data_IF_527089596201
#
_entry.id   IF_527089596201
#
_cell.length_a   1.000
_cell.length_b   1.000
_cell.length_c   1.000
_cell.angle_alpha   90.00
_cell.angle_beta   90.00
_cell.angle_gamma   90.00
#
_symmetry.space_group_name_H-M   'P 1'
#
loop_
_entity.id
_entity.type
_entity.pdbx_description
1 polymer ?
#
# COMPACT_ATOMS: atom_id res chain seq x y z
N UNK A 1 36.12 -30.50 20.21
CA UNK A 1 35.82 -29.53 19.64
C UNK A 1 35.90 -28.29 20.21
N UNK A 2 36.58 -26.97 19.52
CA UNK A 2 36.99 -25.80 19.95
C UNK A 2 35.81 -25.06 20.17
N UNK A 3 35.55 -24.39 21.57
CA UNK A 3 34.70 -23.53 21.55
C UNK A 3 34.18 -22.68 20.67
N UNK A 4 35.23 -21.82 20.11
CA UNK A 4 35.10 -21.21 18.57
C UNK A 4 33.78 -21.55 17.63
N UNK A 5 33.98 -22.67 17.00
CA UNK A 5 33.60 -23.29 16.66
C UNK A 5 31.80 -23.83 16.83
N UNK A 6 31.86 -23.76 17.79
CA UNK A 6 30.39 -23.74 18.34
C UNK A 6 29.39 -22.62 18.93
N UNK A 7 30.53 -21.21 19.02
CA UNK A 7 30.22 -20.13 19.12
C UNK A 7 29.51 -19.77 17.65
N UNK A 8 30.69 -19.76 16.90
CA UNK A 8 30.27 -19.58 15.18
C UNK A 8 28.99 -20.53 14.80
N UNK A 9 28.82 -21.55 14.96
CA UNK A 9 27.74 -22.36 14.52
C UNK A 9 26.72 -21.99 14.95
N UNK A 10 26.04 -21.36 16.31
CA UNK A 10 25.77 -21.40 17.71
C UNK A 10 24.98 -19.55 16.76
N UNK A 11 25.70 -18.47 16.66
CA UNK A 11 25.54 -17.32 16.24
C UNK A 11 25.12 -17.00 15.09
N UNK A 12 25.56 -17.75 14.20
CA UNK A 12 25.46 -17.81 12.70
C UNK A 12 23.48 -18.78 12.61
N UNK A 13 23.13 -19.92 13.28
CA UNK A 13 21.95 -20.29 12.91
C UNK A 13 20.86 -19.28 14.07
N UNK A 14 21.34 -18.28 14.79
CA UNK A 14 20.52 -17.43 15.60
C UNK A 14 19.91 -16.02 14.56
N UNK A 15 20.80 -15.49 14.17
CA UNK A 15 21.47 -14.31 13.14
C UNK A 15 20.38 -14.99 12.21
N UNK A 16 20.44 -16.30 11.72
CA UNK A 16 19.63 -16.70 10.42
C UNK A 16 18.24 -16.70 10.87
N UNK A 17 17.64 -17.51 11.83
CA UNK A 17 16.87 -17.64 12.51
C UNK A 17 15.95 -16.14 12.87
N UNK A 18 16.69 -15.10 13.07
CA UNK A 18 15.59 -14.17 13.82
C UNK A 18 15.71 -13.20 12.28
N UNK A 19 16.75 -13.56 10.96
CA UNK A 19 16.51 -12.66 9.66
C UNK A 19 14.59 -13.50 8.97
N UNK A 20 14.87 -14.75 9.20
CA UNK A 20 13.91 -15.39 8.56
C UNK A 20 12.42 -15.42 9.18
N UNK A 21 12.64 -15.32 10.60
CA UNK A 21 11.60 -14.74 11.21
C UNK A 21 10.77 -13.22 10.85
N UNK A 22 11.23 -11.94 10.92
CA UNK A 22 11.48 -11.00 10.43
C UNK A 22 10.59 -11.03 8.99
N UNK A 23 11.65 -11.57 7.76
CA UNK A 23 10.87 -12.02 6.56
C UNK A 23 9.77 -12.41 6.36
N UNK A 24 9.54 -13.75 7.65
CA UNK A 24 7.90 -14.63 7.68
C UNK A 24 6.91 -13.56 8.03
N UNK A 25 7.17 -12.67 9.00
CA UNK A 25 6.12 -11.93 9.88
C UNK A 25 6.15 -10.61 8.71
N UNK A 26 7.01 -10.34 7.61
CA UNK A 26 6.59 -9.12 6.60
C UNK A 26 5.67 -9.80 5.76
N UNK A 27 6.15 -10.73 5.44
CA UNK A 27 5.31 -11.61 4.90
C UNK A 27 3.51 -12.07 5.11
N UNK A 28 3.80 -12.54 6.25
CA UNK A 28 2.13 -12.81 7.25
C UNK A 28 1.55 -11.38 6.89
N UNK A 29 2.25 -10.15 7.26
CA UNK A 29 1.51 -9.09 7.60
C UNK A 29 0.83 -8.64 6.59
N UNK A 30 1.63 -8.80 5.22
CA UNK A 30 1.35 -8.21 3.97
C UNK A 30 0.38 -8.83 3.26
N UNK A 31 -0.09 -10.47 3.32
CA UNK A 31 -0.61 -10.95 2.90
C UNK A 31 -2.17 -11.45 3.45
N UNK A 32 -2.33 -10.60 4.87
CA UNK A 32 -3.43 -10.35 5.99
C UNK A 32 -4.12 -9.26 5.39
N UNK A 33 -3.42 -8.01 5.05
CA UNK A 33 -3.44 -6.35 5.01
C UNK A 33 -3.87 -6.96 3.02
N UNK A 34 -3.69 -7.74 1.96
CA UNK A 34 -3.77 -8.51 0.59
C UNK A 34 -5.79 -8.57 0.70
N UNK A 35 -5.76 -9.65 1.78
CA UNK A 35 -6.70 -10.22 2.19
C UNK A 35 -7.93 -9.55 2.55
N UNK A 36 -7.78 -9.16 3.36
CA UNK A 36 -8.47 -8.20 4.57
C UNK A 36 -8.90 -7.01 3.08
N UNK A 37 -8.19 -5.89 2.26
CA UNK A 37 -8.70 -5.56 1.39
C UNK A 37 -9.34 -6.09 0.12
N UNK A 38 -8.98 -7.08 -0.34
CA UNK A 38 -9.59 -8.08 -1.54
C UNK A 38 -11.15 -8.11 -0.81
N UNK A 39 -11.29 -8.74 0.50
CA UNK A 39 -12.44 -8.99 1.02
C UNK A 39 -13.45 -7.94 1.01
N UNK A 40 -13.07 -6.58 1.55
CA UNK A 40 -13.66 -5.36 1.93
C UNK A 40 -14.10 -5.10 0.76
N UNK A 41 -13.20 -4.66 -0.50
CA UNK A 41 -13.36 -4.75 -1.75
C UNK A 41 -14.74 -5.77 -2.54
N UNK A 42 -14.39 -6.63 -2.46
CA UNK A 42 -15.23 -7.57 -2.96
C UNK A 42 -16.96 -7.25 -2.10
N UNK A 43 -17.01 -6.95 -1.01
CA UNK A 43 -18.01 -6.72 -0.25
C UNK A 43 -18.71 -5.11 -0.84
N UNK A 44 -17.93 -4.57 -1.21
CA UNK A 44 -18.04 -2.81 -1.41
C UNK A 44 -18.91 -3.36 -3.15
N UNK A 45 -17.97 -3.71 -4.01
CA UNK A 45 -18.23 -4.17 -5.19
C UNK A 45 -19.88 -5.03 -5.49
N UNK A 46 -20.21 -5.67 -4.42
CA UNK A 46 -21.61 -5.99 -4.22
C UNK A 46 -22.23 -5.61 -3.64
N UNK A 47 -22.17 -4.29 -3.16
CA UNK A 47 -23.01 -3.35 -2.01
C UNK A 47 -23.61 -2.63 -3.24
N UNK A 48 -22.23 -2.01 -4.32
CA UNK A 48 -22.42 -1.04 -5.17
C UNK A 48 -23.76 -1.80 -6.43
N UNK A 49 -23.68 -3.08 -6.66
CA UNK A 49 -24.36 -3.51 -7.63
C UNK A 49 -25.91 -3.36 -7.33
N UNK A 50 -25.74 -3.86 -6.17
CA UNK A 50 -27.45 -3.80 -4.98
C UNK A 50 -27.48 -2.72 -5.26
N UNK A 51 -26.82 -2.00 -4.54
CA UNK A 51 -27.82 -0.62 -4.83
C UNK A 51 -28.04 0.06 -6.28
N UNK A 52 -27.26 -0.57 -7.33
CA UNK A 52 -28.01 0.03 -8.40
C UNK A 52 -28.96 -0.12 -8.96
N UNK A 53 -29.46 -2.03 -8.93
CA UNK A 53 -30.39 -2.44 -9.03
C UNK A 53 -31.68 -1.84 -7.83
N UNK A 54 -31.51 -1.77 -6.71
CA UNK A 54 -32.59 -0.84 -5.82
C UNK A 54 -32.55 0.06 -6.40
N UNK A 55 -31.77 1.31 -7.02
CA UNK A 55 -32.08 2.68 -7.34
C UNK A 55 -32.81 2.84 -9.17
N UNK A 56 -32.79 1.33 -9.80
CA UNK A 56 -33.88 0.85 -11.06
C UNK A 56 -35.38 1.08 -10.08
N UNK A 57 -35.49 0.34 -9.11
CA UNK A 57 -36.40 -0.29 -8.28
C UNK A 57 -37.21 0.90 -7.97
N UNK A 58 -36.39 1.70 -7.19
CA UNK A 58 -37.09 2.82 -6.71
C UNK A 58 -37.20 4.36 -7.81
N UNK A 59 -36.68 3.99 -8.66
CA UNK A 59 -36.82 4.93 -9.91
C UNK A 59 -38.60 4.75 -10.73
N UNK A 60 -38.51 3.20 -10.79
CA UNK A 60 -39.71 2.96 -11.24
C UNK A 60 -40.88 2.97 -10.70
N UNK A 61 -40.88 2.60 -9.36
CA UNK A 61 -41.89 3.03 -8.47
C UNK A 61 -42.13 4.10 -8.12
N UNK A 62 -41.26 5.37 -8.59
CA UNK A 62 -41.08 6.49 -8.21
C UNK A 62 -41.07 6.83 -6.45
N UNK A 63 -40.25 6.19 -5.74
CA UNK A 63 -39.88 5.68 -4.18
C UNK A 63 -38.43 6.89 -4.18
N UNK A 64 -38.85 8.40 -3.82
CA UNK A 64 -38.16 9.25 -3.01
C UNK A 64 -37.23 9.15 -1.52
N UNK A 65 -37.98 8.07 -1.04
CA UNK A 65 -37.33 8.09 0.38
C UNK A 65 -36.42 6.97 0.06
N UNK A 66 -36.63 5.86 -1.07
CA UNK A 66 -35.64 4.82 -1.14
C UNK A 66 -34.58 4.95 -1.58
N UNK A 67 -34.75 6.07 -2.99
CA UNK A 67 -33.77 7.12 -3.92
C UNK A 67 -32.70 7.15 -3.14
N UNK A 68 -33.16 7.97 -2.31
CA UNK A 68 -32.45 9.21 -0.95
C UNK A 68 -31.90 8.25 -0.32
N UNK A 69 -32.13 7.40 0.57
CA UNK A 69 -30.92 6.43 1.14
C UNK A 69 -29.70 5.67 0.32
N UNK A 70 -30.31 5.37 -0.98
CA UNK A 70 -29.17 5.03 -1.76
C UNK A 70 -28.17 6.03 -1.92
N UNK A 71 -28.99 7.15 -2.13
CA UNK A 71 -28.14 8.54 -2.50
C UNK A 71 -26.49 8.42 -1.13
N UNK A 72 -27.66 8.75 -0.08
CA UNK A 72 -26.70 8.79 1.30
C UNK A 72 -25.73 7.61 1.33
N UNK A 73 -25.88 6.00 1.00
CA UNK A 73 -24.91 5.00 1.03
C UNK A 73 -24.05 5.46 0.42
N UNK A 74 -24.55 5.80 -0.96
CA UNK A 74 -23.50 5.73 -2.00
C UNK A 74 -22.40 7.15 -1.39
N UNK A 75 -22.73 8.26 -1.12
CA UNK A 75 -21.68 9.66 -0.15
C UNK A 75 -20.73 8.93 0.57
N UNK A 76 -20.87 7.72 0.87
CA UNK A 76 -20.41 7.39 2.75
C UNK A 76 -19.39 6.19 1.50
N UNK A 77 -19.73 5.54 0.62
CA UNK A 77 -18.92 4.33 -0.17
C UNK A 77 -17.89 5.25 -1.17
N UNK A 78 -18.20 6.09 -2.03
CA UNK A 78 -17.95 6.52 -2.75
C UNK A 78 -16.79 7.79 -2.55
N UNK A 79 -15.50 7.93 -2.92
CA UNK A 79 -14.83 9.25 -2.50
C UNK A 79 -15.09 10.71 -3.42
N UNK A 80 -15.40 11.55 -2.65
CA UNK A 80 -15.90 13.32 -3.43
C UNK A 80 -14.74 13.46 -4.08
N UNK A 81 -13.37 13.19 -3.32
CA UNK A 81 -12.08 14.01 -3.96
C UNK A 81 -12.04 13.21 -5.21
N UNK A 82 -12.30 12.35 -5.52
CA UNK A 82 -12.47 11.67 -7.13
C UNK A 82 -13.48 12.08 -7.96
N UNK A 83 -12.99 13.27 -8.99
CA UNK A 83 -13.70 13.69 -9.86
C UNK A 83 -14.81 12.80 -10.77
N UNK A 84 -14.72 11.44 -10.45
CA UNK A 84 -15.17 10.54 -11.29
C UNK A 84 -16.99 10.32 -10.38
N UNK A 85 -16.20 9.89 -9.10
CA UNK A 85 -16.95 9.58 -8.21
C UNK A 85 -18.17 10.86 -7.99
N UNK A 86 -17.53 11.68 -7.78
CA UNK A 86 -18.55 12.96 -7.73
C UNK A 86 -19.55 13.40 -8.74
N UNK A 87 -19.07 13.09 -9.78
CA UNK A 87 -19.92 13.13 -11.02
C UNK A 87 -21.06 11.93 -10.73
N UNK A 88 -20.82 10.86 -10.79
CA UNK A 88 -22.03 9.78 -9.92
C UNK A 88 -22.99 11.18 -8.82
N UNK A 89 -22.56 11.47 -8.14
CA UNK A 89 -23.34 11.79 -6.93
C UNK A 89 -23.90 13.03 -7.50
N UNK A 90 -23.95 13.72 -8.16
CA UNK A 90 -24.30 14.81 -9.22
C UNK A 90 -25.62 14.95 -10.13
N UNK A 91 -25.80 13.56 -10.45
CA UNK A 91 -26.95 12.92 -11.10
C UNK A 91 -27.99 12.42 -9.96
N UNK A 92 -27.83 12.36 -8.79
CA UNK A 92 -28.98 12.29 -8.17
C UNK A 92 -30.14 13.22 -7.91
N UNK A 93 -29.87 14.73 -8.05
CA UNK A 93 -30.79 15.72 -8.16
C UNK A 93 -31.67 15.66 -9.77
N UNK A 94 -30.95 15.68 -10.60
CA UNK A 94 -31.72 14.91 -11.55
C UNK A 94 -32.65 14.18 -11.59
N UNK A 95 -32.21 12.80 -11.21
CA UNK A 95 -33.61 11.67 -10.48
C UNK A 95 -34.30 11.66 -10.01
N UNK A 96 -34.25 12.70 -9.25
CA UNK A 96 -35.21 13.15 -8.19
C UNK A 96 -36.49 14.00 -9.06
N UNK A 97 -35.90 14.97 -9.87
CA UNK A 97 -36.55 16.15 -10.71
C UNK A 97 -37.54 15.28 -11.66
N UNK A 98 -36.92 14.22 -12.24
CA UNK A 98 -37.39 13.86 -13.84
C UNK A 98 -37.87 12.56 -13.94
N UNK A 99 -37.44 11.56 -13.16
CA UNK A 99 -37.49 10.13 -13.00
C UNK A 99 -37.17 9.60 -14.29
N UNK A 100 -35.97 10.17 -14.88
CA UNK A 100 -35.76 9.55 -16.44
C UNK A 100 -34.83 9.11 -16.59
N UNK A 101 -35.25 7.50 -17.65
CA UNK A 101 -34.20 6.58 -17.60
C UNK A 101 -32.95 7.27 -18.21
N UNK A 102 -32.89 7.96 -18.84
CA UNK A 102 -31.43 8.32 -19.59
C UNK A 102 -30.67 8.55 -18.90
N UNK A 103 -30.73 9.54 -17.30
CA UNK A 103 -30.82 9.93 -15.69
C UNK A 103 -29.78 8.51 -15.37
N UNK A 104 -30.92 7.71 -15.06
CA UNK A 104 -30.22 6.34 -14.27
C UNK A 104 -30.05 5.69 -15.15
N UNK A 105 -29.56 5.69 -16.62
CA UNK A 105 -28.62 4.68 -17.69
C UNK A 105 -27.35 5.56 -17.43
N UNK A 106 -27.12 6.71 -17.45
CA UNK A 106 -26.21 7.61 -17.39
C UNK A 106 -25.46 7.17 -16.00
N UNK A 107 -26.04 6.99 -14.69
CA UNK A 107 -25.04 6.53 -13.54
C UNK A 107 -24.84 5.28 -13.57
N UNK A 108 -25.27 4.45 -14.10
CA UNK A 108 -25.55 3.24 -14.02
C UNK A 108 -24.21 2.47 -14.72
N UNK A 109 -24.18 3.33 -16.15
CA UNK A 109 -22.89 3.28 -16.92
C UNK A 109 -21.24 4.00 -16.05
N UNK A 110 -21.66 4.83 -15.40
CA UNK A 110 -20.87 5.64 -14.60
C UNK A 110 -20.36 4.78 -13.34
N UNK A 111 -21.07 4.04 -13.10
CA UNK A 111 -20.64 2.77 -11.62
C UNK A 111 -20.07 1.78 -12.43
N UNK A 112 -20.80 1.32 -13.16
CA UNK A 112 -20.06 0.43 -14.16
C UNK A 112 -18.67 0.89 -14.50
N UNK A 113 -17.99 1.81 -15.07
CA UNK A 113 -17.24 2.13 -15.30
C UNK A 113 -15.97 2.22 -14.07
N UNK A 114 -16.75 2.71 -12.63
CA UNK A 114 -15.96 2.84 -11.48
C UNK A 114 -15.80 0.78 -11.35
N UNK A 115 -16.70 0.21 -11.39
CA UNK A 115 -16.33 -0.97 -10.32
C UNK A 115 -15.08 -1.98 -11.90
N UNK A 116 -15.04 -1.76 -13.16
CA UNK A 116 -14.25 -1.38 -14.10
C UNK A 116 -12.45 -1.69 -13.36
N UNK A 117 -12.71 -0.15 -13.40
CA UNK A 117 -11.44 0.45 -12.66
C UNK A 117 -10.86 0.09 -11.58
N UNK A 118 -12.07 0.03 -10.36
CA UNK A 118 -11.59 -0.25 -8.90
C UNK A 118 -10.06 -1.17 -8.83
N UNK A 119 -9.82 -2.27 -9.89
CA UNK A 119 -9.24 -3.18 -9.93
C UNK A 119 -7.35 -2.46 -9.19
N UNK A 120 -7.55 -1.01 -10.47
CA UNK A 120 -6.17 0.24 -10.90
C UNK A 120 -6.09 0.63 -9.15
N UNK A 121 -7.40 0.66 -8.54
CA UNK A 121 -7.34 1.75 -6.93
C UNK A 121 -6.68 0.89 -5.97
N UNK A 122 -7.32 -0.21 -6.16
CA UNK A 122 -7.05 -2.02 -5.61
C UNK A 122 -5.12 -1.64 -4.99
N UNK A 123 -4.48 -2.00 -6.69
CA UNK A 123 -3.19 -2.07 -6.27
C UNK A 123 -2.04 -0.65 -5.61
N UNK A 124 -3.27 0.23 -5.87
CA UNK A 124 -2.85 1.43 -5.17
C UNK A 124 -2.55 1.34 -3.34
N UNK A 125 -3.54 0.73 -2.86
CA UNK A 125 -3.89 0.56 -1.65
C UNK A 125 -2.79 -0.58 -1.22
N UNK A 126 -2.89 -1.35 -1.57
CA UNK A 126 -1.39 -2.59 -1.44
C UNK A 126 -0.37 -2.46 -1.70
N UNK A 127 0.10 -1.25 -2.34
CA UNK A 127 1.90 -0.60 -2.52
C UNK A 127 1.96 -0.47 -1.28
N UNK A 128 1.17 -0.08 -0.46
CA UNK A 128 1.84 0.45 0.89
C UNK A 128 3.40 0.49 1.14
N UNK A 129 4.15 1.52 0.54
CA UNK A 129 5.20 1.95 1.62
C UNK A 129 6.55 1.77 1.32
N UNK A 130 6.47 0.41 2.00
CA UNK A 130 8.19 -0.13 1.73
C UNK A 130 8.60 -1.10 1.02
N UNK A 131 9.57 -0.78 -0.06
CA UNK A 131 10.54 -1.50 -0.90
C UNK A 131 11.13 -2.57 -0.39
N UNK A 132 10.48 -3.72 -0.37
CA UNK A 132 11.06 -4.89 0.10
C UNK A 132 12.93 -4.89 -0.44
N UNK A 133 13.07 -4.93 -1.60
CA UNK A 133 14.59 -4.47 -1.94
C UNK A 133 15.43 -3.04 -0.99
N UNK A 134 14.85 -2.39 -0.57
CA UNK A 134 15.64 -1.94 0.30
C UNK A 134 15.85 -2.31 1.60
N UNK A 135 15.20 -2.52 2.23
CA UNK A 135 15.00 -3.52 3.79
C UNK A 135 16.08 -5.09 3.67
N UNK A 136 15.80 -5.80 2.53
CA UNK A 136 16.80 -6.55 1.67
C UNK A 136 18.28 -6.60 1.97
N UNK A 137 18.18 -4.88 0.95
CA UNK A 137 19.58 -4.35 0.89
C UNK A 137 20.19 -3.58 2.30
N UNK A 138 19.50 -3.29 3.44
CA UNK A 138 19.69 -2.93 4.09
C UNK A 138 20.27 -3.84 5.18
N UNK A 139 19.64 -5.08 5.67
CA UNK A 139 19.80 -6.36 6.02
C UNK A 139 21.68 -7.02 5.59
N UNK A 140 21.26 -7.04 4.06
CA UNK A 140 23.00 -7.11 3.76
C UNK A 140 23.99 -6.61 3.98
N UNK A 141 23.72 -5.16 4.50
CA UNK A 141 24.42 -3.94 4.76
C UNK A 141 24.72 -4.51 6.15
N UNK A 142 23.76 -4.79 6.79
CA UNK A 142 24.11 -4.77 8.36
C UNK A 142 24.87 -5.85 8.48
N UNK A 143 24.02 -6.96 8.32
CA UNK A 143 25.13 -8.02 8.41
C UNK A 143 26.64 -8.66 7.91
N UNK A 144 26.97 -7.76 6.50
CA UNK A 144 27.92 -7.79 6.02
C UNK A 144 29.12 -6.90 6.70
N UNK A 145 28.26 -5.62 7.41
CA UNK A 145 29.27 -4.48 7.95
C UNK A 145 29.76 -5.64 9.32
N UNK A 146 28.94 -5.90 10.54
CA UNK A 146 29.11 -6.73 11.12
C UNK A 146 30.43 -7.99 11.06
N UNK A 147 30.19 -8.56 9.82
CA UNK A 147 31.08 -9.74 9.45
C UNK A 147 32.33 -8.90 9.56
N UNK A 148 32.53 -7.41 9.04
CA UNK A 148 33.65 -6.50 8.50
C UNK A 148 34.50 -6.34 10.02
N UNK A 149 33.43 -5.81 10.88
CA UNK A 149 33.48 -5.51 12.29
C UNK A 149 34.77 -6.58 12.94
N UNK A 150 34.31 -8.08 13.25
CA UNK A 150 34.85 -9.29 13.23
C UNK A 150 36.18 -9.44 12.91
N UNK A 151 36.46 -9.10 11.61
CA UNK A 151 37.72 -9.66 10.98
C UNK A 151 38.31 -8.39 10.93
N UNK A 152 38.31 -6.55 11.27
CA UNK A 152 39.23 -5.53 11.46
C UNK A 152 39.30 -6.29 13.12
N UNK A 153 38.31 -6.77 14.10
CA UNK A 153 38.88 -6.55 15.74
C UNK A 153 40.21 -7.92 15.51
N UNK A 154 39.91 -8.93 14.75
CA UNK A 154 40.61 -9.88 14.81
C UNK A 154 42.15 -9.70 14.16
N UNK A 155 42.46 -9.02 12.83
CA UNK A 155 43.55 -8.46 12.51
C UNK A 155 43.83 -6.83 13.50
N UNK A 156 43.08 -6.35 14.64
CA UNK A 156 43.89 -5.65 14.91
C UNK A 156 44.29 -6.36 16.38
N UNK A 157 43.92 -7.75 16.90
CA UNK A 157 44.34 -8.29 18.18
C UNK A 157 45.41 -9.20 18.15
N UNK A 158 45.69 -9.53 16.87
CA UNK A 158 46.94 -9.85 16.34
C UNK A 158 48.47 -9.24 16.53
N UNK A 159 47.72 -7.49 16.17
CA UNK A 159 49.22 -6.79 16.08
C UNK A 159 49.12 -6.34 17.99
N UNK A 160 48.50 -6.93 18.73
CA UNK A 160 48.49 -6.76 20.44
C UNK A 160 48.35 -5.09 20.83
N UNK A 161 47.71 -4.45 20.19
CA UNK A 161 47.49 -2.93 20.43
C UNK A 161 46.20 -2.41 20.98
N UNK A 162 45.34 -3.60 21.32
CA UNK A 162 43.94 -3.01 21.93
C UNK A 162 43.21 -3.79 23.03
N UNK A 163 43.35 -2.86 23.91
CA UNK A 163 42.29 -3.39 25.11
C UNK A 163 40.94 -4.11 24.70
N UNK A 164 40.32 -4.81 25.76
CA UNK A 164 38.63 -5.20 25.08
C UNK A 164 37.73 -4.10 25.49
N UNK A 165 37.98 -3.36 26.36
CA UNK A 165 37.23 -1.96 26.94
C UNK A 165 36.91 -1.08 25.05
N UNK A 166 38.00 -0.56 24.87
CA UNK A 166 38.24 0.13 23.37
C UNK A 166 37.63 -0.69 22.31
N UNK A 167 37.51 -1.64 22.26
CA UNK A 167 36.87 -2.77 21.11
C UNK A 167 35.52 -2.80 21.42
N UNK A 168 34.73 -2.78 22.41
CA UNK A 168 33.46 -2.67 22.69
C UNK A 168 32.83 -1.28 22.52
N UNK A 169 33.44 0.13 22.73
CA UNK A 169 32.97 1.20 22.33
C UNK A 169 32.78 1.13 20.83
N UNK A 170 34.53 0.73 20.38
CA UNK A 170 34.09 0.91 18.70
C UNK A 170 33.14 0.47 18.18
N UNK A 171 32.70 -0.93 18.28
CA UNK A 171 31.71 -1.63 18.28
C UNK A 171 30.45 -0.79 18.50
N UNK A 172 29.71 -0.79 19.66
CA UNK A 172 28.92 -0.05 20.04
C UNK A 172 28.79 1.02 18.87
N UNK A 173 29.54 2.09 18.96
CA UNK A 173 29.29 3.37 17.80
C UNK A 173 28.80 2.91 16.89
N UNK A 174 29.77 1.79 15.68
CA UNK A 174 29.51 1.04 15.12
C UNK A 174 28.24 0.61 14.24
N UNK A 175 28.02 -0.01 15.35
CA UNK A 175 26.25 -0.58 15.53
C UNK A 175 25.40 0.60 15.76
N UNK A 176 25.38 1.44 16.64
CA UNK A 176 24.48 2.57 16.25
C UNK A 176 24.58 3.69 15.38
N UNK A 177 25.46 3.60 14.23
CA UNK A 177 25.71 4.27 13.09
C UNK A 177 25.33 3.49 11.77
N UNK A 178 25.42 2.45 11.91
CA UNK A 178 24.50 1.53 10.52
C UNK A 178 23.53 1.21 10.83
N UNK A 179 22.50 0.90 12.10
CA UNK A 179 21.61 1.21 12.11
C UNK A 179 20.57 2.75 12.02
N UNK A 180 20.67 3.87 12.33
CA UNK A 180 20.81 4.87 12.12
C UNK A 180 20.73 5.10 10.61
N UNK A 181 21.98 4.64 9.98
CA UNK A 181 21.89 4.70 8.58
C UNK A 181 20.65 4.01 7.68
N UNK A 182 20.67 2.88 8.14
CA UNK A 182 19.67 1.62 7.87
C UNK A 182 18.30 2.18 8.46
N UNK A 183 18.03 3.20 8.75
CA UNK A 183 16.45 3.47 9.29
C UNK A 183 16.17 5.18 8.56
N UNK A 184 17.15 5.63 7.91
CA UNK A 184 17.66 6.82 7.20
C UNK A 184 17.17 6.83 5.93
N UNK A 185 17.84 6.04 5.49
CA UNK A 185 17.97 5.75 3.50
C UNK A 185 16.65 5.07 3.45
N UNK A 186 15.56 4.52 4.17
CA UNK A 186 14.64 4.18 3.55
C UNK A 186 13.18 5.48 4.13
N UNK A 187 13.51 6.17 4.41
CA UNK A 187 12.75 7.32 5.26
C UNK A 187 13.04 8.54 3.53
N UNK A 188 14.08 8.54 3.13
CA UNK A 188 14.55 9.48 2.15
C UNK A 188 14.35 8.75 1.02
N UNK A 189 14.35 7.38 0.86
CA UNK A 189 13.73 6.71 -0.61
C UNK A 189 12.82 6.77 -1.00
N UNK A 190 11.56 6.43 0.45
CA UNK A 190 9.88 6.89 0.20
C UNK A 190 9.72 8.02 -0.01
N UNK A 191 9.97 8.96 0.78
CA UNK A 191 10.02 10.68 0.29
C UNK A 191 10.15 11.25 -1.04
N UNK A 192 10.73 10.21 -2.23
CA UNK A 192 11.32 10.56 -3.54
C UNK A 192 10.46 9.78 -4.06
N UNK A 193 9.90 8.28 -3.88
CA UNK A 193 9.36 7.64 -4.81
C UNK A 193 7.50 8.17 -4.58
N UNK A 194 7.28 8.48 -3.51
CA UNK A 194 6.26 9.21 -3.19
C UNK A 194 6.07 10.60 -4.12
N UNK A 195 6.38 11.34 -4.19
CA UNK A 195 6.57 12.71 -5.26
C UNK A 195 6.66 12.82 -6.51
N UNK A 196 7.23 11.30 -7.28
CA UNK A 196 7.39 10.64 -8.18
C UNK A 196 5.56 10.54 -8.68
N UNK A 197 5.23 9.53 -7.83
CA UNK A 197 3.71 8.29 -8.16
C UNK A 197 2.53 9.72 -8.20
N UNK A 198 2.86 10.90 -7.18
CA UNK A 198 1.73 12.41 -7.32
C UNK A 198 2.33 12.63 -7.86
N UNK A 199 3.09 13.02 -8.86
CA UNK A 199 3.65 13.41 -10.34
C UNK A 199 2.70 13.07 -11.30
N UNK A 200 3.15 11.43 -11.92
CA UNK A 200 2.62 10.93 -12.91
C UNK A 200 0.96 10.09 -12.98
N UNK A 201 0.61 10.26 -11.49
CA UNK A 201 -0.80 10.54 -11.46
C UNK A 201 -1.40 11.74 -11.73
N UNK A 202 -1.51 12.59 -11.68
CA UNK A 202 -1.94 14.22 -12.10
C UNK A 202 -1.46 14.07 -13.53
N UNK A 203 -0.62 13.92 -13.97
CA UNK A 203 -0.43 13.76 -15.28
C UNK A 203 -1.21 12.73 -16.09
N UNK A 204 -1.48 11.94 -15.95
CA UNK A 204 -2.42 10.88 -16.35
C UNK A 204 -3.99 11.24 -16.43
N UNK A 205 -4.43 11.99 -14.91
CA UNK A 205 -5.48 12.35 -14.63
C UNK A 205 -5.76 13.92 -15.94
N UNK A 206 -4.92 14.43 -16.01
CA UNK A 206 -4.54 15.56 -17.29
C UNK A 206 -4.68 14.83 -18.73
N UNK A 207 -4.63 13.98 -19.02
CA UNK A 207 -5.13 13.08 -20.51
C UNK A 207 -5.93 12.62 -20.59
N UNK A 208 -7.01 11.92 -19.66
CA UNK A 208 -7.90 11.63 -20.26
C UNK A 208 -9.52 12.31 -20.29
N UNK A 209 -9.49 13.05 -21.40
CA UNK A 209 -10.91 13.28 -21.53
C UNK A 209 -12.30 12.21 -21.25
N UNK A 210 -13.13 12.69 -20.24
CA UNK A 210 -14.12 11.60 -20.81
C UNK A 210 -14.97 11.65 -21.82
N UNK A 211 -15.18 10.77 -22.42
CA UNK A 211 -15.33 9.69 -23.70
C UNK A 211 -17.06 10.32 -24.05
N UNK A 212 -17.29 11.25 -24.26
CA UNK A 212 -19.14 11.52 -24.45
C UNK A 212 -19.43 10.62 -25.58
N UNK A 213 -19.88 9.45 -25.25
CA UNK A 213 -20.21 8.49 -26.53
C UNK A 213 -22.37 8.89 -27.35
N UNK A 214 -21.60 9.56 -28.73
CA UNK A 214 -22.64 10.24 -28.99
C UNK A 214 -23.46 9.36 -29.48
N UNK A 215 -25.20 10.08 -28.50
CA UNK A 215 -26.58 9.43 -28.80
C UNK A 215 -26.69 8.90 -30.13
N UNK A 216 -26.95 7.57 -30.17
CA UNK A 216 -27.52 6.84 -31.47
C UNK A 216 -28.69 6.67 -31.75
N UNK A 217 -28.87 7.46 -32.11
CA UNK A 217 -30.70 8.24 -32.33
C UNK A 217 -31.29 6.36 -33.22
#
# INVERSE_FOLDING_TARGET
>A
MSTTLITAVLGSSVLGALITQFFLKWKSDRQISIENITQERKEWRVRLRELLVELVDAVDKKDRVVARKIEAELIVRLNTEDPNDLEILELFPQIYESWSEDTLRELSDRVSYLLKHDWERVKGEVNGGFNVYSMLLATVIAVLSVISFFFIVEFLSEKKELSFSTISVWFGGWLTSTVLIGAIIPCILKKVTIKKIMQDIMVLNRRLPYRKRSMRN
#
